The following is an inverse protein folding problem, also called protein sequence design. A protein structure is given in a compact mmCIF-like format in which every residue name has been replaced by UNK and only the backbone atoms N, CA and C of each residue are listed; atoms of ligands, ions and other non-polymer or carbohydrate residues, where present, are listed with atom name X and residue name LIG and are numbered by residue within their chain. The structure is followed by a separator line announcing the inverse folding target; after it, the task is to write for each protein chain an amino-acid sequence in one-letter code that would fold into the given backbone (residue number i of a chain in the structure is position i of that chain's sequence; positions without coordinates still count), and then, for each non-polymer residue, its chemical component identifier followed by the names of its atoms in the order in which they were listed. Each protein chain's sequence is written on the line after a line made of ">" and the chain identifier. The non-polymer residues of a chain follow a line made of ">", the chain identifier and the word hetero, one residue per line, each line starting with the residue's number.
data_IF_953346282163
#
_entry.id   IF_953346282163
#
_cell.length_a   1.000
_cell.length_b   1.000
_cell.length_c   1.000
_cell.angle_alpha   90.00
_cell.angle_beta   90.00
_cell.angle_gamma   90.00
#
_symmetry.space_group_name_H-M   'P 1'
#
loop_
_entity.id
_entity.type
_entity.pdbx_description
1 polymer ?
#
# COMPACT_ATOMS: atom_id res chain seq x y z
N UNK A 1 -2.52 0.27 -23.73
CA UNK A 1 -1.68 -0.76 -24.95
C UNK A 1 -1.52 -2.18 -23.92
N UNK A 2 -2.03 -3.43 -23.97
CA UNK A 2 -2.39 -4.43 -23.66
C UNK A 2 -0.84 -5.11 -23.09
N UNK A 3 -0.68 -6.01 -22.26
CA UNK A 3 0.56 -6.25 -21.90
C UNK A 3 1.20 -7.14 -23.02
N UNK A 4 -0.09 -7.66 -23.74
CA UNK A 4 0.24 -8.67 -24.94
C UNK A 4 1.11 -7.74 -25.33
N UNK A 5 0.27 -6.22 -25.90
CA UNK A 5 0.72 -5.80 -27.17
C UNK A 5 2.12 -5.14 -27.08
N UNK A 6 2.24 -4.93 -25.45
CA UNK A 6 3.91 -4.61 -25.64
C UNK A 6 4.86 -5.66 -25.79
N UNK A 7 4.71 -6.51 -25.10
CA UNK A 7 5.34 -7.99 -25.29
C UNK A 7 5.72 -8.71 -27.06
N UNK A 8 4.16 -8.44 -27.71
CA UNK A 8 4.54 -8.06 -29.08
C UNK A 8 5.57 -7.05 -29.62
N UNK A 9 5.57 -5.82 -28.91
CA UNK A 9 5.93 -4.65 -29.43
C UNK A 9 7.55 -5.50 -28.67
N UNK A 10 8.48 -5.98 -28.07
CA UNK A 10 9.36 -5.99 -27.61
C UNK A 10 10.08 -7.13 -28.10
N UNK A 11 9.12 -8.09 -28.97
CA UNK A 11 9.50 -9.39 -29.91
C UNK A 11 10.00 -8.74 -31.10
N UNK A 12 9.02 -7.81 -31.69
CA UNK A 12 9.34 -7.64 -33.19
C UNK A 12 10.74 -6.55 -32.74
N UNK A 13 11.32 -5.41 -31.62
CA UNK A 13 12.45 -5.28 -31.73
C UNK A 13 13.38 -5.93 -31.70
N UNK A 14 13.35 -6.38 -31.06
CA UNK A 14 14.33 -7.74 -31.13
C UNK A 14 14.91 -8.71 -32.02
N UNK A 15 13.54 -9.41 -32.76
CA UNK A 15 13.71 -9.87 -33.74
C UNK A 15 14.15 -8.90 -35.02
N UNK A 16 13.67 -7.62 -35.42
CA UNK A 16 14.31 -6.94 -35.88
C UNK A 16 15.53 -6.74 -36.26
N UNK A 17 16.31 -6.69 -34.64
CA UNK A 17 17.40 -5.75 -34.45
C UNK A 17 18.38 -6.99 -34.50
N UNK A 18 18.27 -8.47 -34.02
CA UNK A 18 19.26 -9.75 -34.60
C UNK A 18 19.42 -9.55 -36.29
N UNK A 19 18.77 -9.23 -36.93
CA UNK A 19 18.63 -9.13 -38.68
C UNK A 19 19.31 -8.00 -38.71
N UNK A 20 19.49 -6.53 -38.08
CA UNK A 20 20.60 -5.54 -38.20
C UNK A 20 22.40 -5.38 -37.99
N UNK A 21 22.10 -6.70 -36.99
CA UNK A 21 23.19 -7.47 -35.85
C UNK A 21 24.52 -7.49 -36.52
N UNK A 22 23.80 -8.10 -37.88
CA UNK A 22 25.27 -8.52 -38.87
C UNK A 22 25.66 -7.20 -39.59
N UNK A 23 25.09 -6.49 -39.31
CA UNK A 23 25.55 -5.34 -40.54
C UNK A 23 26.07 -3.96 -39.66
N UNK A 24 26.04 -3.79 -38.09
CA UNK A 24 26.29 -2.69 -37.49
C UNK A 24 26.57 -2.69 -35.73
N UNK A 25 27.73 -2.47 -35.05
CA UNK A 25 28.31 -2.82 -33.83
C UNK A 25 27.35 -2.03 -32.89
N UNK A 26 26.35 -1.18 -33.20
CA UNK A 26 25.72 0.31 -32.38
C UNK A 26 24.32 -0.65 -32.10
N UNK A 27 23.92 -1.78 -32.79
CA UNK A 27 22.53 -2.26 -32.40
C UNK A 27 22.46 -3.29 -31.33
N UNK A 28 23.72 -3.59 -30.51
CA UNK A 28 23.68 -4.06 -29.38
C UNK A 28 23.82 -2.97 -28.14
N UNK A 29 24.30 -2.03 -28.32
CA UNK A 29 23.95 -0.91 -27.77
C UNK A 29 23.08 -0.32 -27.44
N UNK A 30 22.39 0.02 -28.61
CA UNK A 30 20.71 0.38 -29.18
C UNK A 30 19.98 -0.36 -28.29
N UNK A 31 19.91 -1.82 -28.22
CA UNK A 31 19.02 -2.84 -27.29
C UNK A 31 19.43 -2.79 -25.80
N UNK A 32 20.44 -2.32 -25.32
CA UNK A 32 20.82 -2.48 -23.61
C UNK A 32 20.31 -0.62 -23.74
N UNK A 33 20.08 -0.17 -24.29
CA UNK A 33 19.86 1.17 -23.64
C UNK A 33 17.95 0.76 -23.71
N UNK A 34 17.43 0.28 -24.74
CA UNK A 34 15.91 0.23 -24.69
C UNK A 34 15.38 -0.62 -23.23
N UNK A 35 16.10 -1.17 -23.12
CA UNK A 35 16.21 -2.44 -21.83
C UNK A 35 16.27 -1.40 -20.48
N UNK A 36 17.07 -1.24 -20.73
CA UNK A 36 17.43 -0.02 -19.44
C UNK A 36 16.17 1.19 -19.20
N UNK A 37 15.69 1.71 -20.36
CA UNK A 37 14.49 2.40 -20.19
C UNK A 37 13.84 1.59 -19.79
N UNK A 38 13.42 0.47 -20.53
CA UNK A 38 12.52 -0.40 -19.79
C UNK A 38 12.57 -0.46 -18.52
N UNK A 39 13.54 -1.07 -17.98
CA UNK A 39 13.45 -1.39 -16.74
C UNK A 39 13.25 0.48 -15.65
N UNK A 40 13.65 0.56 -16.00
CA UNK A 40 13.59 2.55 -15.42
C UNK A 40 12.04 2.78 -15.41
N UNK A 41 11.39 2.51 -16.40
CA UNK A 41 10.06 2.80 -16.41
C UNK A 41 8.81 1.94 -15.70
N UNK A 42 9.40 0.22 -15.53
CA UNK A 42 9.32 -0.49 -14.86
C UNK A 42 8.74 0.08 -13.34
N UNK A 43 9.94 0.43 -12.66
CA UNK A 43 9.91 0.49 -10.87
C UNK A 43 10.27 2.13 -10.79
N UNK A 44 10.84 3.13 -12.12
CA UNK A 44 10.42 4.43 -11.72
C UNK A 44 9.09 5.07 -10.63
N UNK A 45 7.56 4.60 -10.88
CA UNK A 45 6.68 4.69 -10.28
C UNK A 45 6.68 4.48 -9.15
N UNK A 46 7.01 2.88 -9.08
CA UNK A 46 6.98 2.37 -7.25
C UNK A 46 8.20 3.32 -6.91
N UNK A 47 9.24 3.14 -7.10
CA UNK A 47 10.25 4.52 -6.38
C UNK A 47 9.82 5.56 -6.35
N UNK A 48 9.08 6.29 -7.25
CA UNK A 48 8.53 7.88 -6.94
C UNK A 48 7.53 7.62 -5.54
N UNK A 49 6.22 6.62 -5.85
CA UNK A 49 5.04 6.13 -4.89
C UNK A 49 5.63 6.08 -3.15
N UNK A 50 7.15 5.17 -2.76
CA UNK A 50 7.79 4.80 -2.04
C UNK A 50 8.38 6.33 -1.25
N UNK A 51 9.11 7.11 -2.23
CA UNK A 51 9.85 8.73 -2.05
C UNK A 51 8.75 9.39 -1.07
N UNK A 52 7.57 9.76 -2.20
CA UNK A 52 6.39 10.32 -2.03
C UNK A 52 5.34 10.17 -0.36
N UNK A 53 5.79 8.50 -0.17
CA UNK A 53 5.07 8.22 0.74
C UNK A 53 6.26 8.13 2.04
N UNK A 54 7.56 8.02 2.20
CA UNK A 54 8.29 8.50 3.32
C UNK A 54 8.05 9.84 3.55
N UNK A 55 7.75 10.80 2.69
CA UNK A 55 8.11 12.58 2.73
C UNK A 55 6.33 12.78 3.07
N UNK A 56 5.56 11.98 2.86
CA UNK A 56 3.71 12.84 3.38
C UNK A 56 4.20 12.98 5.03
N UNK A 57 3.61 14.14 5.33
CA UNK A 57 3.01 14.79 6.36
C UNK A 57 1.36 14.54 6.98
N UNK A 58 1.08 14.31 7.84
CA UNK A 58 -0.68 14.23 8.18
C UNK A 58 -1.20 15.32 7.19
N UNK A 59 -1.26 16.41 6.83
CA UNK A 59 -2.09 17.07 5.66
C UNK A 59 -1.89 16.53 4.57
N UNK A 60 -0.50 16.02 3.79
CA UNK A 60 -0.66 15.28 2.85
C UNK A 60 -1.51 14.29 2.87
N UNK A 61 -1.77 13.34 3.89
CA UNK A 61 -2.80 12.19 4.23
C UNK A 61 -4.42 12.87 4.18
N UNK A 62 -5.07 14.06 4.74
CA UNK A 62 -6.16 14.17 4.25
C UNK A 62 -6.29 14.68 3.07
N UNK A 63 -5.52 14.48 2.38
CA UNK A 63 -5.76 14.85 0.82
C UNK A 63 -5.56 13.80 -0.33
N UNK A 64 -5.28 12.49 0.24
CA UNK A 64 -5.32 11.25 -0.69
C UNK A 64 -6.58 11.10 -0.94
N UNK A 65 -7.04 10.31 -1.80
CA UNK A 65 -8.04 9.45 -2.27
C UNK A 65 -7.87 8.10 -1.07
N UNK A 66 -9.30 7.25 -1.58
CA UNK A 66 -9.31 6.04 -0.47
C UNK A 66 -8.28 5.28 -0.95
N UNK A 67 -8.31 4.64 -1.85
CA UNK A 67 -7.23 3.68 -2.10
C UNK A 67 -6.00 3.88 -1.72
N UNK A 68 -5.44 5.41 -2.27
CA UNK A 68 -4.08 5.71 -2.12
C UNK A 68 -4.18 5.98 -0.32
N UNK A 69 -4.99 5.74 0.28
CA UNK A 69 -4.84 5.86 1.96
C UNK A 69 -4.54 4.41 2.34
N UNK A 70 -5.35 3.52 1.46
CA UNK A 70 -4.97 2.28 1.88
C UNK A 70 -3.53 1.35 1.42
N UNK A 71 -2.96 2.49 0.71
CA UNK A 71 -1.79 1.87 -0.11
C UNK A 71 -0.64 2.49 0.72
N UNK A 72 -1.04 3.24 1.54
CA UNK A 72 -0.06 4.36 2.53
C UNK A 72 -0.09 3.37 3.52
N UNK A 73 -1.18 3.05 4.17
CA UNK A 73 -1.18 2.00 5.01
C UNK A 73 -0.45 0.96 5.13
N UNK A 74 -0.90 0.22 4.26
CA UNK A 74 0.81 -0.81 4.00
C UNK A 74 1.68 -0.49 4.41
N UNK A 75 2.29 0.79 3.01
CA UNK A 75 3.55 1.37 3.48
C UNK A 75 3.66 1.35 5.02
N UNK A 76 3.36 2.25 5.83
CA UNK A 76 3.56 2.37 7.31
C UNK A 76 2.97 1.26 7.80
N UNK A 77 2.39 0.00 8.17
CA UNK A 77 2.51 -1.27 8.81
C UNK A 77 4.00 -1.85 8.46
N UNK A 78 4.30 -1.95 7.14
CA UNK A 78 5.68 -2.65 6.98
C UNK A 78 6.80 -1.77 7.22
N UNK A 79 6.79 -0.23 7.38
CA UNK A 79 8.00 0.38 8.28
C UNK A 79 7.73 -0.20 9.46
N UNK A 80 6.60 -0.18 10.29
CA UNK A 80 6.46 -0.30 11.68
C UNK A 80 6.62 -1.90 11.81
N UNK A 81 6.88 -2.73 11.22
CA UNK A 81 7.22 -4.23 11.53
C UNK A 81 6.70 -4.92 11.39
N UNK A 82 5.05 -4.84 10.86
CA UNK A 82 4.62 -5.69 10.09
C UNK A 82 4.73 -6.80 9.30
N UNK A 83 4.73 -7.88 9.48
CA UNK A 83 5.05 -8.91 8.16
C UNK A 83 3.74 -8.97 7.43
N UNK A 84 3.75 -9.97 6.05
CA UNK A 84 3.02 -10.21 4.88
C UNK A 84 2.00 -9.39 4.90
N UNK A 85 2.05 -7.68 4.54
CA UNK A 85 1.19 -6.87 4.77
C UNK A 85 0.47 -6.78 3.04
N UNK A 86 -0.36 -6.95 2.79
CA UNK A 86 -1.08 -7.16 1.48
C UNK A 86 -2.57 -6.23 1.85
N UNK A 87 -2.81 -6.10 0.35
CA UNK A 87 -4.28 -4.91 0.62
C UNK A 87 -5.06 -6.54 -0.23
N UNK A 88 -6.15 -6.57 0.05
CA UNK A 88 -7.26 -7.44 -0.37
C UNK A 88 -7.57 -6.90 -1.60
N UNK A 89 -8.79 -7.45 -1.85
CA UNK A 89 -9.34 -7.20 -3.50
C UNK A 89 -9.99 -5.80 -3.54
N UNK A 90 -10.19 -4.92 -4.48
CA UNK A 90 -10.78 -3.35 -4.72
C UNK A 90 -12.21 -3.30 -4.28
N UNK A 91 -12.93 -4.81 -4.94
CA UNK A 91 -14.11 -4.87 -4.46
C UNK A 91 -14.43 -6.21 -4.00
N UNK A 92 -16.03 -5.95 -2.75
CA UNK A 92 -15.77 -7.31 -2.57
C UNK A 92 -14.99 -7.78 -1.06
N UNK A 93 -14.05 -7.13 -0.74
CA UNK A 93 -13.31 -6.71 0.19
C UNK A 93 -13.97 -7.40 1.98
N UNK A 94 -15.36 -7.17 1.87
CA UNK A 94 -15.80 -7.70 3.21
C UNK A 94 -15.16 -6.94 4.52
N UNK A 95 -14.98 -5.89 3.96
CA UNK A 95 -14.71 -4.61 5.19
C UNK A 95 -13.28 -4.48 5.55
N UNK A 96 -12.90 -5.12 5.14
CA UNK A 96 -10.96 -5.58 5.55
C UNK A 96 -10.46 -4.78 4.13
N UNK A 97 -9.97 -3.53 4.55
CA UNK A 97 -8.66 -2.88 2.88
C UNK A 97 -6.93 -3.50 3.20
N UNK A 98 -6.69 -4.29 4.38
CA UNK A 98 -5.56 -4.65 4.31
C UNK A 98 -5.37 -5.50 5.31
N UNK A 99 -4.41 -6.62 5.02
CA UNK A 99 -4.06 -7.74 5.95
C UNK A 99 -2.52 -7.65 6.43
N UNK A 100 -2.26 -7.41 7.64
CA UNK A 100 -0.90 -7.61 7.81
C UNK A 100 -0.74 -8.93 9.45
N UNK A 101 0.63 -8.99 9.69
CA UNK A 101 0.59 -10.04 10.94
C UNK A 101 2.11 -9.14 11.55
N UNK A 102 1.54 -9.30 13.30
CA UNK A 102 2.39 -8.55 13.87
C UNK A 102 2.64 -10.44 14.79
N UNK A 103 3.75 -10.52 14.56
CA UNK A 103 4.40 -11.69 15.66
C UNK A 103 3.37 -13.10 14.69
N UNK A 104 3.10 -13.81 15.37
CA UNK A 104 1.57 -14.81 15.48
C UNK A 104 0.21 -14.29 15.11
N UNK A 105 -0.12 -13.01 15.47
CA UNK A 105 -1.65 -12.43 15.01
C UNK A 105 -1.70 -11.74 13.94
N UNK A 106 -2.82 -12.56 13.11
CA UNK A 106 -3.12 -12.08 11.84
C UNK A 106 -4.04 -11.04 12.25
N UNK A 107 -3.94 -9.50 11.72
CA UNK A 107 -4.53 -8.78 12.08
C UNK A 107 -5.23 -8.00 10.36
N UNK A 108 -6.73 -7.76 10.43
CA UNK A 108 -7.23 -7.20 9.37
C UNK A 108 -7.18 -5.75 9.86
N UNK A 109 -7.69 -4.63 8.65
CA UNK A 109 -7.70 -3.00 8.98
C UNK A 109 -8.50 -3.21 7.75
N UNK A 110 -9.58 -1.95 8.25
CA UNK A 110 -10.37 -1.16 7.34
C UNK A 110 -10.07 0.21 7.33
N UNK A 111 -9.82 0.64 6.55
CA UNK A 111 -9.14 2.33 6.21
C UNK A 111 -10.51 2.98 5.86
N UNK A 112 -10.44 4.27 6.92
CA UNK A 112 -11.25 5.52 6.58
C UNK A 112 -11.01 6.56 6.38
N UNK A 113 -10.05 7.07 5.28
CA UNK A 113 -9.84 8.65 5.01
C UNK A 113 -11.10 8.93 4.69
N UNK A 114 -11.88 10.08 5.92
CA UNK A 114 -12.63 11.08 5.89
C UNK A 114 -12.74 12.31 6.78
N UNK A 115 -13.43 12.93 6.48
CA UNK A 115 -13.21 14.39 6.85
C UNK A 115 -14.36 14.40 8.31
N UNK A 116 -15.19 13.39 8.03
CA UNK A 116 -15.72 13.74 9.56
C UNK A 116 -15.81 12.64 10.19
N UNK A 117 -16.30 12.38 11.30
CA UNK A 117 -15.75 11.60 12.65
C UNK A 117 -16.70 9.76 12.03
N UNK A 118 -16.03 8.88 12.15
CA UNK A 118 -16.43 7.31 11.86
C UNK A 118 -17.39 7.08 12.98
N UNK A 119 -18.24 6.39 12.30
CA UNK A 119 -18.97 6.03 12.47
C UNK A 119 -19.41 4.31 13.09
N UNK A 120 -20.27 3.94 13.18
CA UNK A 120 -20.55 2.10 13.68
C UNK A 120 -20.63 1.45 12.60
N UNK A 121 -20.70 1.57 11.53
CA UNK A 121 -20.59 1.16 10.30
C UNK A 121 -19.18 0.27 9.88
N UNK A 122 -18.29 1.47 10.29
CA UNK A 122 -16.76 0.69 9.93
C UNK A 122 -16.48 -0.38 10.75
N UNK A 123 -16.85 -0.19 12.24
CA UNK A 123 -16.66 -1.07 13.35
C UNK A 123 -17.46 -2.62 12.80
N UNK A 124 -18.50 -2.46 12.64
CA UNK A 124 -19.34 -3.73 12.05
C UNK A 124 -18.54 -4.38 10.58
N UNK A 125 -18.44 -3.64 10.11
CA UNK A 125 -17.63 -4.15 8.42
C UNK A 125 -16.70 -5.16 9.20
N UNK A 126 -15.77 -4.41 9.73
CA UNK A 126 -14.04 -4.89 10.39
C UNK A 126 -14.53 -6.28 10.85
N UNK A 127 -15.66 -6.30 12.36
CA UNK A 127 -15.84 -7.68 12.87
C UNK A 127 -16.34 -8.55 12.17
N UNK A 128 -17.11 -8.24 11.10
CA UNK A 128 -17.58 -9.16 10.08
C UNK A 128 -16.36 -9.94 8.94
N UNK A 129 -15.45 -8.94 8.67
CA UNK A 129 -14.13 -8.90 7.94
C UNK A 129 -13.22 -10.07 8.28
N UNK A 130 -13.21 -10.07 10.05
CA UNK A 130 -12.63 -11.18 11.25
C UNK A 130 -12.75 -12.13 10.92
N UNK A 131 -14.13 -12.64 11.08
CA UNK A 131 -14.94 -13.58 10.85
C UNK A 131 -14.30 -14.26 9.57
N UNK A 132 -14.71 -13.29 8.17
CA UNK A 132 -14.78 -13.98 6.86
C UNK A 132 -13.22 -14.46 6.49
N UNK A 133 -12.00 -13.75 7.14
CA UNK A 133 -10.64 -13.73 6.50
C UNK A 133 -9.63 -14.71 7.81
N UNK A 134 -10.54 -15.40 8.58
CA UNK A 134 -10.15 -16.23 9.63
C UNK A 134 -8.69 -15.34 9.93
N UNK A 135 -9.25 -13.92 10.88
CA UNK A 135 -8.18 -13.28 11.07
C UNK A 135 -8.07 -13.59 13.00
N UNK A 136 -7.18 -13.19 13.62
CA UNK A 136 -7.38 -13.26 15.06
C UNK A 136 -7.59 -11.51 15.86
N UNK A 137 -7.68 -10.67 14.93
CA UNK A 137 -7.89 -9.04 15.77
C UNK A 137 -8.20 -8.15 13.88
N UNK A 138 -9.03 -7.42 14.62
CA UNK A 138 -9.72 -6.30 13.36
C UNK A 138 -9.15 -4.87 13.87
N UNK A 139 -9.14 -3.92 13.10
CA UNK A 139 -8.66 -2.35 13.31
C UNK A 139 -9.80 -1.62 12.44
N UNK A 140 -10.26 -0.72 12.87
CA UNK A 140 -10.46 0.45 12.13
C UNK A 140 -9.57 1.60 12.45
N UNK A 141 -9.08 2.16 10.99
CA UNK A 141 -7.38 3.57 10.97
C UNK A 141 -8.31 4.30 10.20
N UNK A 142 -8.58 5.68 10.56
CA UNK A 142 -8.98 7.01 10.45
C UNK A 142 -7.90 7.72 10.21
N UNK A 143 -7.84 9.10 9.19
CA UNK A 143 -7.23 10.10 9.40
C UNK A 143 -8.00 11.15 10.31
N UNK A 144 -9.19 10.78 10.92
CA UNK A 144 -10.12 11.51 11.09
C UNK A 144 -10.57 11.17 13.34
N UNK A 145 -11.39 11.09 13.39
CA UNK A 145 -11.70 10.74 14.83
C UNK A 145 -13.12 9.83 15.09
N UNK A 146 -13.07 8.73 15.79
CA UNK A 146 -14.78 8.11 15.92
C UNK A 146 -15.84 8.84 16.96
N UNK A 147 -16.93 8.59 16.63
CA UNK A 147 -18.16 8.94 17.42
C UNK A 147 -18.13 7.96 18.42
N UNK A 148 -18.74 8.48 19.69
CA UNK A 148 -19.00 8.13 21.08
C UNK A 148 -19.52 6.49 20.74
N UNK A 149 -20.76 6.42 20.27
CA UNK A 149 -21.16 5.49 19.46
C UNK A 149 -20.01 4.33 19.25
N UNK A 150 -19.19 4.73 17.95
CA UNK A 150 -18.21 3.88 17.47
C UNK A 150 -17.21 3.13 18.34
N UNK A 151 -16.92 3.93 19.56
CA UNK A 151 -16.11 3.63 20.53
C UNK A 151 -16.35 2.57 21.24
N UNK A 152 -18.08 2.69 21.77
CA UNK A 152 -18.48 1.43 22.75
C UNK A 152 -18.49 0.56 22.03
N UNK A 153 -19.00 0.48 20.50
CA UNK A 153 -19.31 -0.78 19.47
C UNK A 153 -17.90 -1.74 19.42
N UNK A 154 -17.21 -0.62 19.10
CA UNK A 154 -15.49 -1.31 19.60
C UNK A 154 -15.12 -2.01 20.65
N UNK A 155 -15.59 -1.96 21.67
CA UNK A 155 -15.00 -2.16 22.88
C UNK A 155 -16.07 -3.28 22.98
N UNK A 156 -17.39 -3.46 22.85
CA UNK A 156 -18.04 -4.63 22.81
C UNK A 156 -18.11 -5.56 21.81
N UNK A 157 -17.52 -5.02 20.51
CA UNK A 157 -16.91 -6.12 19.40
C UNK A 157 -15.67 -6.44 19.36
N UNK A 158 -14.64 -6.29 20.50
CA UNK A 158 -13.70 -6.59 20.43
C UNK A 158 -12.99 -5.92 19.23
N UNK A 159 -13.26 -4.52 18.89
CA UNK A 159 -12.33 -4.15 17.41
C UNK A 159 -11.78 -3.01 18.10
N UNK A 160 -10.11 -2.99 17.37
CA UNK A 160 -9.40 -1.88 17.81
C UNK A 160 -9.80 -0.35 16.89
N UNK A 161 -9.43 0.35 17.75
CA UNK A 161 -10.00 1.90 16.76
C UNK A 161 -8.19 2.40 16.76
N UNK A 162 -7.89 2.88 15.52
CA UNK A 162 -6.93 3.76 15.24
C UNK A 162 -7.20 4.93 14.96
N UNK A 163 -7.19 6.20 15.66
CA UNK A 163 -7.61 7.52 15.14
C UNK A 163 -7.06 8.27 14.71
N UNK A 164 -6.34 9.71 14.14
CA UNK A 164 -6.31 10.31 13.80
C UNK A 164 -4.15 10.26 14.88
N UNK A 165 -4.61 10.07 16.15
CA UNK A 165 -3.22 10.45 17.14
C UNK A 165 -2.74 9.11 16.75
N UNK A 166 -3.31 8.00 16.71
CA UNK A 166 -2.62 6.49 16.35
C UNK A 166 -1.83 6.70 14.89
N UNK A 167 -2.15 7.24 14.13
CA UNK A 167 -2.12 7.76 12.54
C UNK A 167 -0.39 8.13 12.71
N UNK A 168 -0.81 9.39 13.44
CA UNK A 168 0.95 10.06 13.72
C UNK A 168 2.18 9.16 14.59
N UNK A 169 1.36 8.67 15.45
CA UNK A 169 2.49 7.89 16.17
C UNK A 169 3.17 7.16 15.13
N UNK A 170 2.51 5.93 14.50
CA UNK A 170 2.80 5.07 13.59
C UNK A 170 3.80 6.02 12.27
N UNK A 171 3.40 7.05 11.98
CA UNK A 171 4.19 7.89 10.84
C UNK A 171 5.54 8.54 11.43
N UNK A 172 5.29 8.71 13.22
CA UNK A 172 6.63 8.87 13.65
C UNK A 172 7.84 7.64 13.51
N UNK A 173 7.07 6.45 14.41
CA UNK A 173 7.81 5.76 14.16
C UNK A 173 8.44 5.18 13.23
N UNK A 174 7.94 5.30 11.86
CA UNK A 174 8.48 5.20 10.56
C UNK A 174 9.59 5.78 10.62
N UNK A 175 9.31 7.19 10.31
CA UNK A 175 10.77 8.10 10.45
C UNK A 175 11.93 7.79 11.50
N UNK A 176 11.55 7.40 12.38
CA UNK A 176 12.45 6.93 13.89
C UNK A 176 13.24 5.79 13.00
N UNK A 177 12.92 4.60 12.30
CA UNK A 177 12.93 3.55 11.85
C UNK A 177 13.74 4.20 10.61
N UNK A 178 13.72 4.54 9.74
CA UNK A 178 14.08 5.10 8.14
C UNK A 178 15.73 5.75 9.21
N UNK A 179 15.67 6.15 10.11
CA UNK A 179 16.76 7.14 10.41
C UNK A 179 17.36 6.09 11.27
N UNK A 180 17.41 5.19 11.74
CA UNK A 180 18.17 4.24 12.20
C UNK A 180 18.28 3.13 10.90
N UNK A 181 17.89 2.88 9.59
CA UNK A 181 18.38 2.13 8.72
C UNK A 181 19.76 3.19 7.79
N UNK A 182 19.40 4.40 7.89
CA UNK A 182 20.65 5.51 7.44
C UNK A 182 21.70 5.56 7.97
N UNK A 183 21.75 5.04 9.53
CA UNK A 183 23.12 5.21 10.06
C UNK A 183 23.62 3.78 10.37
N UNK A 184 23.29 2.78 9.42
CA UNK A 184 24.22 1.32 10.03
C UNK A 184 24.85 1.53 8.03
#
# INVERSE_FOLDING_TARGET
>A
MSDGAKFFFCMAVLSGGAYYYNSNSYFLAAVFVFLALCVIAIFYPVISEVKRFSRAQVETIDNMDGFEFEKYTKYLLEKNGYANVKLTQKYGDQGIDVIAQKGNVKIGIQCKRWKKKVGNKAVQEVHAGVGYYSLDKGIVLTNSSFTNSAKDLAKKLSVEIWDRSDLIMLIENMKKNEKKEAKI
#
